data_IF_414020853995
#
_entry.id   IF_414020853995
#
_cell.length_a   1.000
_cell.length_b   1.000
_cell.length_c   1.000
_cell.angle_alpha   90.00
_cell.angle_beta   90.00
_cell.angle_gamma   90.00
#
_symmetry.space_group_name_H-M   'P 1'
#
loop_
_entity.id
_entity.type
_entity.pdbx_description
1 polymer ?
#
# COMPACT_ATOMS: atom_id res chain seq x y z
N UNK A 1 -22.62 -27.32 3.73
CA UNK A 1 -21.42 -27.04 4.65
C UNK A 1 -21.76 -26.09 5.52
N UNK A 2 -21.71 -25.35 6.45
CA UNK A 2 -22.24 -25.06 7.61
C UNK A 2 -21.55 -23.52 7.32
N UNK A 3 -20.94 -23.70 6.97
CA UNK A 3 -19.99 -22.59 6.61
C UNK A 3 -20.09 -21.07 6.03
N UNK A 4 -20.05 -19.94 6.51
CA UNK A 4 -20.37 -18.87 5.11
C UNK A 4 -19.42 -19.21 4.24
N UNK A 5 -19.78 -19.25 3.33
CA UNK A 5 -19.30 -18.89 1.78
C UNK A 5 -19.15 -17.46 1.18
N UNK A 6 -17.92 -17.04 1.12
CA UNK A 6 -17.56 -16.11 0.22
C UNK A 6 -16.70 -16.16 -0.70
N UNK A 7 -17.16 -15.42 -2.22
CA UNK A 7 -16.17 -15.28 -3.34
C UNK A 7 -16.08 -13.85 -2.86
N UNK A 8 -14.33 -13.93 -3.29
CA UNK A 8 -13.95 -12.70 -3.39
C UNK A 8 -13.22 -12.78 -4.88
N UNK A 9 -13.94 -12.32 -5.59
CA UNK A 9 -13.41 -10.89 -7.04
C UNK A 9 -12.14 -10.10 -7.03
N UNK A 10 -10.86 -10.48 -7.59
CA UNK A 10 -10.01 -9.75 -7.78
C UNK A 10 -9.63 -9.56 -9.11
N UNK A 11 -8.62 -8.52 -9.59
CA UNK A 11 -8.26 -8.74 -10.72
C UNK A 11 -6.63 -9.27 -11.03
N UNK A 12 -6.21 -9.64 -9.60
CA UNK A 12 -4.80 -10.08 -9.38
C UNK A 12 -4.85 -11.46 -7.92
N UNK A 13 -4.25 -11.97 -7.93
CA UNK A 13 -4.14 -13.07 -6.99
C UNK A 13 -2.60 -12.72 -6.33
N UNK A 14 -2.15 -13.57 -5.60
CA UNK A 14 -0.82 -13.49 -4.66
C UNK A 14 0.38 -14.21 -5.53
N UNK A 15 -0.21 -14.52 -6.74
CA UNK A 15 0.84 -15.58 -7.19
C UNK A 15 0.85 -14.73 -8.50
N UNK A 16 -0.15 -13.57 -9.01
CA UNK A 16 -0.10 -12.89 -10.03
C UNK A 16 1.48 -12.21 -10.68
N UNK A 17 2.53 -12.21 -11.71
CA UNK A 17 3.26 -11.75 -12.04
C UNK A 17 3.55 -9.92 -11.78
N UNK A 18 2.50 -9.17 -11.36
CA UNK A 18 2.28 -7.96 -10.94
C UNK A 18 1.97 -7.88 -9.37
N UNK A 19 1.33 -8.92 -8.83
CA UNK A 19 1.41 -8.92 -7.50
C UNK A 19 2.04 -7.71 -6.70
N UNK A 20 1.36 -7.09 -5.55
CA UNK A 20 1.86 -5.96 -5.03
C UNK A 20 1.23 -6.16 -3.43
N UNK A 21 1.02 -4.90 -3.08
CA UNK A 21 0.92 -4.44 -1.44
C UNK A 21 -1.11 -4.58 -1.43
N UNK A 22 -1.22 -4.67 -1.97
CA UNK A 22 -2.88 -5.09 -2.51
C UNK A 22 -3.31 -6.26 -2.47
N UNK A 23 -2.64 -6.92 -3.13
CA UNK A 23 -2.84 -8.63 -3.40
C UNK A 23 -2.36 -9.16 -2.16
N UNK A 24 -1.08 -8.89 -1.61
CA UNK A 24 -0.71 -9.16 -0.43
C UNK A 24 -1.80 -9.12 0.50
N UNK A 25 -2.33 -7.63 1.06
CA UNK A 25 -3.07 -7.67 1.91
C UNK A 25 -4.61 -8.39 1.66
N UNK A 26 -4.65 -8.70 0.51
CA UNK A 26 -5.99 -10.22 0.21
C UNK A 26 -5.94 -11.05 0.92
N UNK A 27 -4.81 -11.41 0.48
CA UNK A 27 -4.12 -12.95 0.85
C UNK A 27 -3.98 -12.79 2.60
N UNK A 28 -3.45 -11.70 3.05
CA UNK A 28 -3.44 -12.03 4.29
C UNK A 28 -4.47 -12.29 4.96
N UNK A 29 -5.20 -11.53 4.50
CA UNK A 29 -6.64 -11.07 5.30
C UNK A 29 -7.38 -11.96 4.88
N UNK A 30 -7.28 -12.71 3.83
CA UNK A 30 -8.58 -13.97 3.38
C UNK A 30 -7.94 -15.01 4.00
N UNK A 31 -6.38 -15.79 3.84
CA UNK A 31 -6.26 -16.80 4.57
C UNK A 31 -5.96 -17.33 6.40
N UNK A 32 -5.98 -15.77 7.09
CA UNK A 32 -5.72 -16.09 7.96
C UNK A 32 -7.44 -15.86 9.04
N UNK A 33 -8.84 -15.91 8.09
CA UNK A 33 -9.35 -16.27 8.53
C UNK A 33 -9.99 -17.51 8.89
N UNK A 34 -11.34 -17.36 10.07
CA UNK A 34 -11.32 -18.27 10.69
C UNK A 34 -12.31 -19.37 9.50
N UNK A 35 -11.38 -20.28 9.12
CA UNK A 35 -11.73 -21.46 7.77
C UNK A 35 -12.64 -22.50 8.52
N UNK A 36 -12.55 -22.01 9.87
CA UNK A 36 -13.68 -23.67 10.10
C UNK A 36 -15.23 -23.01 10.04
N UNK A 37 -15.41 -21.62 9.59
CA UNK A 37 -16.71 -20.65 9.50
C UNK A 37 -17.01 -20.39 8.50
N UNK A 38 -15.68 -19.89 7.97
CA UNK A 38 -15.66 -19.12 6.61
C UNK A 38 -15.17 -20.04 5.67
N UNK A 39 -15.63 -20.45 4.33
CA UNK A 39 -15.50 -20.80 3.58
C UNK A 39 -14.69 -19.80 2.20
N UNK A 40 -13.68 -19.45 1.91
CA UNK A 40 -12.98 -18.54 1.01
C UNK A 40 -12.52 -19.15 -0.50
N UNK A 41 -12.88 -18.41 -1.36
CA UNK A 41 -13.13 -19.11 -2.66
C UNK A 41 -12.74 -17.60 -3.27
N UNK A 42 -11.58 -17.22 -3.70
CA UNK A 42 -10.74 -15.88 -4.69
C UNK A 42 -10.60 -16.53 -5.88
N UNK A 43 -11.66 -15.70 -7.17
CA UNK A 43 -11.31 -15.36 -8.35
C UNK A 43 -10.67 -14.66 -9.13
N UNK A 44 -10.35 -14.91 -9.89
CA UNK A 44 -8.91 -13.52 -10.67
C UNK A 44 -9.38 -14.26 -12.40
N UNK A 45 -7.93 -13.73 -13.34
CA UNK A 45 -7.99 -14.04 -14.14
C UNK A 45 -7.02 -15.26 -14.04
N UNK A 46 -7.00 -16.10 -15.48
CA UNK A 46 -5.78 -16.85 -15.30
C UNK A 46 -4.94 -16.17 -16.11
N UNK A 47 -3.78 -16.52 -15.76
CA UNK A 47 -2.28 -16.21 -16.05
C UNK A 47 -1.07 -17.11 -16.14
N UNK A 48 0.20 -16.94 -17.26
CA UNK A 48 0.69 -18.02 -17.86
C UNK A 48 1.43 -18.24 -16.25
N UNK A 49 1.77 -20.22 -16.63
CA UNK A 49 1.58 -20.63 -15.50
C UNK A 49 1.30 -20.88 -14.40
N UNK A 50 0.09 -20.02 -14.34
CA UNK A 50 -0.72 -20.30 -12.84
C UNK A 50 -1.74 -22.20 -13.02
N UNK A 51 -2.23 -22.30 -12.14
CA UNK A 51 -2.98 -23.68 -12.42
C UNK A 51 -4.67 -22.56 -11.84
N UNK A 52 -5.28 -23.15 -12.82
CA UNK A 52 -6.67 -22.60 -12.55
C UNK A 52 -7.65 -22.62 -11.79
N UNK A 53 -6.80 -24.13 -10.64
CA UNK A 53 -7.50 -24.37 -9.21
C UNK A 53 -6.48 -24.74 -7.98
N UNK A 54 -6.51 -24.25 -6.94
CA UNK A 54 -5.44 -24.57 -6.29
C UNK A 54 -5.74 -23.84 -4.85
N UNK A 55 -5.34 -24.77 -3.92
CA UNK A 55 -5.58 -23.95 -2.88
C UNK A 55 -4.24 -23.38 -2.02
N UNK A 56 -4.03 -22.47 -1.72
CA UNK A 56 -3.07 -21.60 -0.59
C UNK A 56 -3.68 -21.40 0.66
N UNK A 57 -2.60 -21.81 1.14
CA UNK A 57 -3.07 -21.34 2.68
C UNK A 57 -4.95 -21.18 3.05
N UNK A 58 -5.73 -22.60 3.05
CA UNK A 58 -7.22 -22.62 3.57
C UNK A 58 -7.51 -21.65 2.06
N UNK A 59 -7.34 -20.73 1.15
CA UNK A 59 -8.27 -20.31 0.63
C UNK A 59 -8.15 -20.79 -1.10
N UNK A 60 -9.28 -21.15 -1.68
CA UNK A 60 -9.14 -21.80 -2.66
C UNK A 60 -9.33 -20.78 -3.78
N UNK A 61 -8.04 -20.51 -4.37
CA UNK A 61 -7.82 -19.74 -5.81
C UNK A 61 -8.19 -20.44 -6.95
N UNK A 62 -9.50 -19.90 -7.81
CA UNK A 62 -10.16 -20.02 -9.25
C UNK A 62 -9.86 -18.95 -9.95
N UNK A 63 -8.58 -19.18 -11.16
CA UNK A 63 -8.61 -18.84 -11.80
C UNK A 63 -8.84 -18.84 -13.55
N UNK A 64 -10.08 -17.84 -13.87
CA UNK A 64 -10.92 -18.25 -15.34
C UNK A 64 -10.68 -17.45 -16.00
N UNK A 65 -10.60 -17.58 -17.25
CA UNK A 65 -10.56 -16.30 -18.11
C UNK A 65 -9.42 -15.17 -18.65
N UNK A 66 -8.77 -14.46 -18.98
CA UNK A 66 -7.95 -13.33 -19.38
C UNK A 66 -8.79 -11.94 -18.74
N UNK A 67 -7.74 -10.41 -18.67
CA UNK A 67 -8.27 -9.24 -18.18
C UNK A 67 -9.62 -8.91 -18.87
N UNK A 68 -10.25 -9.66 -19.87
CA UNK A 68 -11.30 -9.43 -20.72
C UNK A 68 -12.67 -10.08 -20.78
N UNK A 69 -12.35 -11.15 -19.97
CA UNK A 69 -13.26 -12.34 -20.17
C UNK A 69 -14.12 -12.75 -18.57
N UNK A 70 -12.98 -12.54 -17.70
CA UNK A 70 -12.61 -12.94 -16.12
C UNK A 70 -14.25 -12.46 -15.52
N UNK A 71 -14.52 -11.26 -16.16
CA UNK A 71 -16.12 -10.86 -15.48
C UNK A 71 -16.95 -11.59 -15.87
N UNK A 72 -17.30 -12.21 -17.16
CA UNK A 72 -18.41 -12.96 -17.62
C UNK A 72 -18.12 -14.14 -16.78
N UNK A 73 -17.13 -14.78 -16.78
CA UNK A 73 -16.60 -16.08 -16.43
C UNK A 73 -16.92 -15.93 -14.59
N UNK A 74 -16.12 -15.06 -14.07
CA UNK A 74 -16.84 -14.91 -12.53
C UNK A 74 -18.49 -14.73 -12.55
N UNK A 75 -18.97 -13.81 -13.51
CA UNK A 75 -20.94 -14.15 -13.54
C UNK A 75 -21.24 -15.49 -13.59
N UNK A 76 -20.32 -16.25 -14.56
CA UNK A 76 -21.29 -17.46 -14.82
C UNK A 76 -21.12 -18.54 -13.60
N UNK A 77 -19.83 -18.69 -13.12
CA UNK A 77 -19.17 -18.95 -12.00
C UNK A 77 -20.42 -19.07 -10.63
N UNK A 78 -20.56 -17.51 -10.56
CA UNK A 78 -22.00 -17.01 -9.57
C UNK A 78 -22.69 -17.96 -10.04
N UNK A 79 -23.37 -17.63 -11.20
CA UNK A 79 -24.79 -18.15 -11.21
C UNK A 79 -24.81 -19.33 -11.14
N UNK A 80 -23.58 -20.27 -11.17
CA UNK A 80 -23.67 -21.86 -10.80
C UNK A 80 -23.87 -22.09 -9.56
N UNK A 81 -23.44 -21.38 -8.85
CA UNK A 81 -22.80 -21.78 -7.43
C UNK A 81 -23.65 -20.25 -6.26
N UNK A 82 -24.68 -19.51 -6.82
CA UNK A 82 -25.34 -18.92 -6.01
C UNK A 82 -25.91 -19.14 -5.02
N UNK A 83 -26.54 -20.53 -4.34
CA UNK A 83 -27.56 -21.01 -3.54
C UNK A 83 -26.25 -21.17 -2.74
N UNK A 84 -25.14 -21.33 -2.65
CA UNK A 84 -23.93 -21.98 -2.16
C UNK A 84 -23.28 -20.57 -1.74
N UNK A 85 -23.55 -19.41 -2.33
CA UNK A 85 -22.34 -18.33 -1.92
C UNK A 85 -23.15 -17.17 -0.96
N UNK A 86 -23.01 -16.95 0.03
CA UNK A 86 -23.11 -15.97 0.56
C UNK A 86 -23.27 -14.60 0.41
N UNK A 87 -22.02 -14.11 0.34
CA UNK A 87 -21.39 -12.79 0.24
C UNK A 87 -20.61 -12.94 -1.10
N UNK A 88 -20.57 -11.97 -1.73
CA UNK A 88 -19.29 -11.73 -2.86
C UNK A 88 -18.82 -10.16 -2.51
N UNK A 89 -17.29 -10.37 -2.62
CA UNK A 89 -16.87 -9.17 -2.45
C UNK A 89 -16.18 -8.78 -3.83
N UNK A 90 -16.08 -7.33 -4.06
CA UNK A 90 -15.94 -6.90 -5.49
C UNK A 90 -14.48 -5.96 -5.27
N UNK A 91 -13.28 -6.25 -5.01
CA UNK A 91 -11.86 -5.83 -4.85
C UNK A 91 -12.08 -4.95 -6.18
N UNK A 92 -12.06 -3.74 -5.66
CA UNK A 92 -11.56 -2.53 -6.83
C UNK A 92 -10.31 -2.24 -6.91
N UNK A 93 -9.24 -2.65 -8.24
CA UNK A 93 -8.10 -1.95 -7.85
C UNK A 93 -7.61 -1.74 -9.38
N UNK A 94 -8.28 -0.52 -9.43
CA UNK A 94 -8.38 -0.07 -10.90
C UNK A 94 -9.80 0.22 -11.89
N UNK A 95 -9.97 -1.74 -11.71
CA UNK A 95 -11.07 -2.27 -12.20
C UNK A 95 -12.02 -3.10 -11.26
N UNK A 96 -12.92 -3.39 -11.72
CA UNK A 96 -14.19 -3.60 -10.81
C UNK A 96 -14.88 -4.90 -11.66
N UNK A 97 -15.42 -5.65 -11.12
CA UNK A 97 -16.40 -6.99 -11.83
C UNK A 97 -17.93 -6.38 -12.01
N UNK A 98 -18.11 -4.96 -11.66
CA UNK A 98 -19.42 -4.70 -11.53
C UNK A 98 -20.57 -5.67 -10.77
N UNK A 99 -20.14 -6.47 -9.84
CA UNK A 99 -21.48 -6.88 -9.14
C UNK A 99 -22.76 -6.46 -8.80
N UNK A 100 -22.98 -4.91 -8.79
CA UNK A 100 -24.30 -4.37 -8.52
C UNK A 100 -25.19 -4.89 -9.34
N UNK A 101 -24.48 -5.12 -11.07
CA UNK A 101 -25.71 -5.71 -12.17
C UNK A 101 -26.25 -6.79 -11.82
N UNK A 102 -25.39 -7.59 -11.54
CA UNK A 102 -25.76 -9.60 -10.83
C UNK A 102 -25.35 -9.96 -9.75
N UNK A 103 -25.43 -9.32 -8.55
CA UNK A 103 -25.17 -9.57 -6.88
C UNK A 103 -26.26 -9.01 -6.50
N UNK A 104 -27.31 -9.50 -6.22
CA UNK A 104 -28.55 -9.30 -5.28
C UNK A 104 -27.31 -8.27 -3.99
N UNK A 105 -27.78 -7.28 -3.60
CA UNK A 105 -27.40 -6.47 -2.88
C UNK A 105 -26.89 -6.73 -1.25
N UNK A 106 -27.96 -7.12 -0.83
CA UNK A 106 -27.62 -8.26 0.17
C UNK A 106 -26.73 -9.50 0.82
N UNK A 107 -26.10 -9.18 -0.44
CA UNK A 107 -24.79 -10.11 -1.08
C UNK A 107 -23.60 -9.54 -1.09
N UNK A 108 -23.49 -8.40 -1.31
CA UNK A 108 -22.61 -7.90 -2.05
C UNK A 108 -21.78 -7.05 -0.91
N UNK A 109 -20.71 -7.01 -0.62
CA UNK A 109 -19.39 -6.37 0.11
C UNK A 109 -18.49 -5.64 -1.28
N UNK A 110 -18.06 -4.46 -0.95
CA UNK A 110 -17.00 -3.67 -1.93
C UNK A 110 -15.74 -3.39 -1.00
N UNK A 111 -14.95 -4.09 -1.63
CA UNK A 111 -13.63 -3.41 -0.91
C UNK A 111 -12.96 -2.89 -1.99
N UNK A 112 -11.62 -1.76 -1.27
CA UNK A 112 -11.25 -0.45 -1.92
C UNK A 112 -10.12 -0.03 -1.30
N UNK A 113 -9.10 -0.10 -1.88
CA UNK A 113 -7.82 0.47 -1.44
C UNK A 113 -7.67 1.75 -1.10
N UNK A 114 -7.73 2.12 -1.81
CA UNK A 114 -7.58 4.08 -2.47
C UNK A 114 -8.21 4.12 -3.85
N UNK A 115 -8.86 5.75 -3.26
CA UNK A 115 -9.28 6.07 -4.87
C UNK A 115 -8.10 6.64 -5.28
N UNK A 116 -8.30 6.71 -6.77
CA UNK A 116 -7.00 7.43 -7.74
C UNK A 116 -7.31 8.65 -7.88
N UNK A 117 -8.00 9.57 -7.73
CA UNK A 117 -8.19 10.81 -7.52
C UNK A 117 -7.00 11.51 -8.43
N UNK A 118 -6.06 12.01 -7.67
CA UNK A 118 -4.41 13.35 -8.52
C UNK A 118 -3.71 11.83 -9.39
N UNK A 119 -4.13 10.94 -8.95
CA UNK A 119 -2.89 9.76 -9.47
C UNK A 119 -3.08 10.01 -10.85
N UNK A 120 -4.80 10.09 -11.20
CA UNK A 120 -5.17 10.50 -12.74
C UNK A 120 -4.22 11.64 -13.98
N UNK A 121 -4.32 12.58 -13.06
CA UNK A 121 -3.34 13.20 -13.40
C UNK A 121 -1.82 13.57 -13.93
N UNK A 122 -1.56 12.28 -13.17
CA UNK A 122 0.40 11.82 -12.88
C UNK A 122 -0.22 10.85 -13.93
N UNK A 123 -0.46 9.97 -13.60
CA UNK A 123 0.20 8.42 -14.67
C UNK A 123 -1.02 8.46 -16.11
N UNK A 124 -2.13 9.20 -16.34
CA UNK A 124 -2.87 9.49 -17.53
C UNK A 124 -2.67 10.59 -18.30
N UNK A 125 -2.18 10.41 -19.72
CA UNK A 125 -2.46 11.71 -19.95
C UNK A 125 -4.09 12.10 -20.88
N UNK A 126 -4.18 13.42 -21.19
CA UNK A 126 -5.48 13.79 -21.64
C UNK A 126 -5.81 12.71 -22.88
N UNK A 127 -6.89 12.71 -23.03
CA UNK A 127 -8.00 12.40 -22.56
C UNK A 127 -8.65 11.33 -21.74
N UNK A 128 -7.66 10.62 -21.61
CA UNK A 128 -7.91 9.87 -20.16
C UNK A 128 -8.05 9.93 -18.56
N UNK A 129 -7.23 10.59 -18.39
CA UNK A 129 -6.98 11.50 -16.92
C UNK A 129 -8.32 12.19 -16.79
N UNK A 130 -8.81 13.02 -17.69
CA UNK A 130 -10.27 13.91 -17.98
C UNK A 130 -10.91 13.02 -17.22
N UNK A 131 -11.54 12.11 -18.01
CA UNK A 131 -12.55 10.80 -18.55
C UNK A 131 -12.48 9.93 -17.18
N UNK A 132 -11.24 9.19 -16.41
CA UNK A 132 -11.20 8.26 -15.19
C UNK A 132 -12.06 9.32 -14.54
N UNK A 133 -11.24 10.78 -14.20
CA UNK A 133 -11.57 11.53 -12.78
C UNK A 133 -13.25 11.71 -12.79
N UNK A 134 -13.95 12.26 -14.36
CA UNK A 134 -15.26 12.50 -14.07
C UNK A 134 -15.76 11.07 -13.76
N UNK A 135 -15.60 10.03 -14.40
CA UNK A 135 -16.09 8.30 -14.28
C UNK A 135 -16.05 7.70 -12.85
N UNK A 136 -14.83 8.34 -11.84
CA UNK A 136 -14.64 7.51 -11.07
C UNK A 136 -15.30 7.83 -9.82
N UNK A 137 -16.44 9.21 -9.21
CA UNK A 137 -17.02 8.94 -8.91
C UNK A 137 -18.66 8.25 -8.65
N UNK A 138 -18.81 8.41 -9.93
CA UNK A 138 -20.02 8.14 -10.81
C UNK A 138 -20.11 6.10 -10.07
N UNK A 139 -19.25 5.52 -10.82
CA UNK A 139 -18.67 4.27 -10.93
C UNK A 139 -18.88 4.03 -9.46
N UNK A 140 -17.73 4.25 -8.92
CA UNK A 140 -17.92 4.12 -7.34
C UNK A 140 -19.34 4.17 -6.38
N UNK A 141 -19.73 5.32 -6.64
CA UNK A 141 -21.54 5.24 -6.18
C UNK A 141 -22.07 4.19 -6.25
N UNK A 142 -22.02 3.37 -7.79
CA UNK A 142 -22.94 2.11 -7.91
C UNK A 142 -22.63 0.93 -6.49
N UNK A 143 -21.72 1.23 -6.21
CA UNK A 143 -21.29 0.26 -4.22
C UNK A 143 -22.01 0.60 -3.51
N UNK A 144 -22.39 2.12 -3.20
CA UNK A 144 -22.59 3.06 -2.00
C UNK A 144 -23.63 2.30 -0.99
N UNK A 145 -24.27 1.00 -1.66
CA UNK A 145 -25.35 0.80 -1.22
C UNK A 145 -25.19 -1.11 -0.64
N UNK A 146 -23.78 -1.16 -0.59
CA UNK A 146 -23.51 -2.36 -0.93
C UNK A 146 -23.56 -2.91 0.62
N UNK A 147 -24.17 -3.81 0.70
CA UNK A 147 -24.27 -4.26 2.31
C UNK A 147 -23.09 -4.13 3.37
N UNK A 148 -21.64 -4.27 2.76
CA UNK A 148 -20.47 -3.49 3.64
C UNK A 148 -19.51 -3.04 2.68
N UNK A 149 -18.88 -2.58 3.14
CA UNK A 149 -17.72 -1.31 2.49
C UNK A 149 -16.41 -2.22 3.36
N UNK A 150 -15.01 -2.81 2.36
CA UNK A 150 -14.14 -2.77 2.93
C UNK A 150 -13.18 -1.79 3.09
N UNK A 151 -12.63 -1.05 3.29
CA UNK A 151 -10.86 0.06 2.81
C UNK A 151 -9.98 -0.78 4.24
N UNK A 152 -8.71 -0.29 3.80
CA UNK A 152 -7.24 -0.51 5.00
C UNK A 152 -7.42 1.23 5.53
N UNK A 153 -7.52 1.83 5.33
CA UNK A 153 -6.73 3.34 6.79
C UNK A 153 -8.08 3.89 6.53
N UNK A 154 -7.72 5.03 7.23
CA UNK A 154 -9.19 6.59 7.65
C UNK A 154 -9.12 7.19 6.47
N UNK A 155 -7.78 7.42 5.78
CA UNK A 155 -8.29 8.42 5.18
C UNK A 155 -8.99 8.12 3.66
N UNK A 156 -8.74 6.83 3.23
CA UNK A 156 -9.47 6.16 1.82
C UNK A 156 -11.24 6.38 2.87
N UNK A 157 -11.86 6.04 4.28
CA UNK A 157 -12.34 6.13 4.72
C UNK A 157 -13.20 7.48 4.54
N UNK A 158 -12.28 8.51 4.66
CA UNK A 158 -12.68 10.02 4.68
C UNK A 158 -13.10 10.05 3.17
N UNK A 159 -12.15 9.63 2.10
CA UNK A 159 -12.81 9.93 0.58
C UNK A 159 -14.15 9.40 0.17
N UNK A 160 -14.49 7.96 0.84
CA UNK A 160 -15.31 7.01 0.63
C UNK A 160 -16.67 7.92 1.56
N UNK A 161 -16.85 8.45 2.16
CA UNK A 161 -17.41 9.13 2.87
C UNK A 161 -17.82 10.34 2.03
N UNK A 162 -17.01 11.10 1.25
CA UNK A 162 -16.63 12.45 0.93
C UNK A 162 -18.04 12.11 -0.58
N UNK A 163 -17.40 11.21 -0.90
CA UNK A 163 -18.26 10.52 -2.63
C UNK A 163 -19.68 9.86 -2.22
N UNK A 164 -20.25 9.79 -0.91
CA UNK A 164 -21.62 9.69 -0.28
C UNK A 164 -21.52 7.89 -0.27
N UNK A 165 -20.34 7.31 0.99
CA UNK A 165 -20.73 6.07 0.97
C UNK A 165 -20.86 5.98 2.48
N UNK A 166 -21.98 5.78 3.39
CA UNK A 166 -22.92 5.47 4.89
C UNK A 166 -21.00 5.37 5.49
N UNK A 167 -21.19 6.18 6.39
CA UNK A 167 -20.09 5.60 6.86
C UNK A 167 -19.65 4.43 7.97
N UNK A 168 -20.92 3.80 8.51
CA UNK A 168 -21.26 3.26 9.51
C UNK A 168 -21.19 1.76 8.38
N UNK A 169 -21.34 1.90 7.17
CA UNK A 169 -20.80 0.41 6.12
C UNK A 169 -19.60 0.55 5.87
N UNK A 170 -18.37 1.34 6.50
CA UNK A 170 -17.19 1.08 6.18
C UNK A 170 -16.59 0.52 7.29
N UNK A 171 -15.77 -0.38 7.11
CA UNK A 171 -14.56 -1.42 8.08
C UNK A 171 -13.68 -1.30 7.24
N UNK A 172 -12.42 -0.64 8.40
CA UNK A 172 -11.10 -0.54 7.80
C UNK A 172 -10.52 -2.00 8.49
N UNK A 173 -10.27 -2.61 7.52
CA UNK A 173 -8.82 -3.51 7.55
C UNK A 173 -7.58 -3.42 7.18
N UNK A 174 -7.01 -2.11 8.43
CA UNK A 174 -5.53 -2.15 8.33
C UNK A 174 -4.74 -3.08 7.27
N UNK A 175 -3.47 -2.92 6.85
CA UNK A 175 -2.42 -3.43 6.60
C UNK A 175 -1.39 -3.74 7.78
N UNK A 176 -0.53 -4.45 7.74
CA UNK A 176 0.03 -5.07 8.74
C UNK A 176 1.51 -5.44 8.12
N UNK A 177 2.95 -6.10 9.21
CA UNK A 177 3.98 -6.74 8.73
C UNK A 177 3.92 -8.04 8.37
N UNK A 178 4.33 -8.69 7.79
CA UNK A 178 4.73 -9.77 7.86
C UNK A 178 5.25 -10.45 8.42
N UNK A 179 5.03 -11.89 8.88
CA UNK A 179 6.14 -12.65 9.53
C UNK A 179 7.95 -12.13 9.07
N UNK A 180 8.43 -12.43 7.88
CA UNK A 180 9.42 -12.29 8.00
C UNK A 180 10.10 -10.77 8.19
N UNK A 181 9.16 -10.13 7.41
CA UNK A 181 9.62 -8.35 8.42
C UNK A 181 10.00 -8.38 9.67
N UNK A 182 8.84 -8.94 10.46
CA UNK A 182 9.06 -9.89 11.67
C UNK A 182 10.55 -9.77 12.08
N UNK A 183 10.31 -10.73 11.67
CA UNK A 183 11.76 -11.55 12.16
C UNK A 183 13.43 -10.58 11.61
N UNK A 184 13.38 -10.11 10.82
CA UNK A 184 14.82 -9.10 10.20
C UNK A 184 14.57 -8.10 11.67
N UNK A 185 13.23 -8.09 12.09
CA UNK A 185 13.56 -6.57 13.05
C UNK A 185 13.92 -7.29 14.60
N UNK A 186 14.33 -8.88 14.43
CA UNK A 186 15.57 -9.35 15.41
C UNK A 186 16.89 -8.77 15.71
N UNK A 187 17.82 -8.23 14.55
CA UNK A 187 18.83 -8.11 14.52
C UNK A 187 19.03 -6.62 13.56
N UNK A 188 18.29 -5.36 14.47
CA UNK A 188 18.61 -4.26 13.92
C UNK A 188 19.92 -3.73 13.46
N UNK A 189 20.69 -3.48 12.46
CA UNK A 189 21.76 -2.50 11.81
C UNK A 189 21.99 -1.34 12.87
N UNK A 190 23.31 -1.35 13.11
CA UNK A 190 23.59 0.46 13.51
C UNK A 190 23.28 0.75 12.45
N UNK A 191 23.38 2.78 12.80
CA UNK A 191 22.94 3.44 11.19
C UNK A 191 24.33 3.75 11.29
N UNK A 192 24.11 3.88 9.84
CA UNK A 192 25.45 4.53 9.09
C UNK A 192 25.96 5.71 9.18
N UNK A 193 27.29 5.87 8.90
CA UNK A 193 28.11 7.29 8.87
C UNK A 193 28.37 7.38 7.70
N UNK A 194 28.20 8.39 6.75
CA UNK A 194 27.56 9.63 7.03
C UNK A 194 25.88 9.28 7.28
N UNK A 195 25.26 10.69 7.59
CA UNK A 195 23.91 9.91 7.47
C UNK A 195 23.63 10.10 6.25
N UNK A 196 22.31 9.26 6.41
CA UNK A 196 22.08 8.49 5.03
C UNK A 196 20.41 8.48 5.84
N UNK A 197 19.88 9.05 4.28
CA UNK A 197 18.28 8.89 4.32
C UNK A 197 17.99 7.95 3.53
N UNK A 198 16.69 7.46 3.30
CA UNK A 198 16.28 6.24 2.33
C UNK A 198 14.59 6.85 1.83
N UNK A 199 14.99 6.18 0.68
CA UNK A 199 13.26 6.37 -0.06
C UNK A 199 13.48 4.58 -1.07
N UNK A 200 12.12 4.73 -0.44
CA UNK A 200 11.64 2.92 -0.63
C UNK A 200 10.19 3.01 -1.87
N UNK A 201 10.63 2.91 -2.97
CA UNK A 201 9.28 2.38 -3.70
C UNK A 201 9.79 2.68 -5.45
N UNK A 202 8.50 2.33 -6.17
CA UNK A 202 9.23 3.06 -7.43
C UNK A 202 9.44 3.72 -7.90
N UNK A 203 10.18 3.96 -8.83
CA UNK A 203 10.73 5.44 -9.15
C UNK A 203 9.67 5.85 -10.27
N UNK A 204 8.58 6.93 -9.40
CA UNK A 204 7.93 7.25 -10.29
C UNK A 204 7.33 8.49 -9.36
N UNK A 205 7.06 9.91 -10.22
CA UNK A 205 6.78 10.68 -10.00
C UNK A 205 5.70 10.84 -8.71
N UNK A 206 4.98 10.03 -8.83
CA UNK A 206 3.98 10.32 -8.00
C UNK A 206 4.37 9.65 -6.60
N UNK A 207 5.24 9.17 -6.45
CA UNK A 207 6.13 8.35 -5.32
C UNK A 207 7.12 9.38 -4.90
N UNK A 208 7.28 10.40 -5.03
CA UNK A 208 7.99 11.60 -4.85
C UNK A 208 9.71 11.00 -4.86
N UNK A 209 10.19 10.43 -5.13
CA UNK A 209 11.52 10.28 -5.16
C UNK A 209 12.34 11.37 -6.11
N UNK A 210 11.92 12.53 -7.09
CA UNK A 210 12.22 13.70 -7.40
C UNK A 210 12.27 14.41 -6.02
N UNK A 211 11.56 14.56 -5.30
CA UNK A 211 11.15 15.53 -4.07
C UNK A 211 11.98 15.14 -2.93
N UNK A 212 12.26 14.23 -2.90
CA UNK A 212 13.68 13.37 -1.38
C UNK A 212 15.01 13.92 -2.25
N UNK A 213 15.28 13.79 -3.36
CA UNK A 213 16.27 13.96 -4.35
C UNK A 213 16.88 15.56 -3.91
N UNK A 214 15.73 16.56 -4.33
CA UNK A 214 15.38 17.70 -4.06
C UNK A 214 16.17 18.05 -2.46
N UNK A 215 15.26 17.44 -2.02
CA UNK A 215 15.13 17.35 -0.22
C UNK A 215 16.71 17.15 -0.08
N UNK A 216 17.70 16.34 -0.63
CA UNK A 216 18.89 15.83 -0.16
C UNK A 216 19.75 17.52 -0.53
N UNK A 217 19.34 17.86 -1.64
CA UNK A 217 20.65 19.10 -2.26
C UNK A 217 20.00 20.01 -0.98
N UNK A 218 18.66 20.46 -0.64
CA UNK A 218 18.97 21.71 0.35
C UNK A 218 19.63 21.23 1.80
N UNK A 219 19.21 20.40 1.85
CA UNK A 219 20.08 19.58 3.25
C UNK A 219 21.37 19.73 3.33
N UNK A 220 21.94 19.13 1.91
CA UNK A 220 23.85 18.66 2.28
C UNK A 220 24.30 20.29 2.21
N UNK A 221 23.28 21.25 2.04
CA UNK A 221 24.15 23.30 2.24
C UNK A 221 24.59 23.38 3.48
N UNK A 222 23.83 22.46 4.34
CA UNK A 222 24.53 22.65 5.75
C UNK A 222 24.65 20.95 6.64
N UNK A 223 24.66 19.97 6.07
CA UNK A 223 25.13 18.66 6.25
C UNK A 223 25.69 18.22 4.66
N UNK A 224 26.93 18.50 4.65
CA UNK A 224 27.43 18.11 2.92
C UNK A 224 27.58 17.06 2.81
N UNK A 225 27.94 16.09 3.94
CA UNK A 225 28.21 14.52 3.75
C UNK A 225 26.78 13.96 3.70
N UNK A 226 25.70 14.18 4.13
CA UNK A 226 24.42 13.63 3.57
C UNK A 226 24.44 12.90 2.59
N UNK A 227 24.03 11.87 2.35
CA UNK A 227 23.42 10.60 1.54
C UNK A 227 22.09 10.09 1.65
N UNK A 228 21.31 9.98 0.33
CA UNK A 228 20.22 9.27 -0.14
C UNK A 228 20.35 7.89 -0.48
N UNK A 229 19.95 6.72 -0.41
CA UNK A 229 19.74 6.16 -1.17
C UNK A 229 18.23 5.41 -1.41
N UNK A 230 18.15 5.15 -3.06
CA UNK A 230 16.91 4.95 -3.49
C UNK A 230 16.98 3.50 -4.00
N UNK A 231 15.50 3.21 -2.79
CA UNK A 231 15.58 1.63 -3.61
C UNK A 231 14.39 1.08 -4.27
N UNK A 232 14.19 0.18 -4.95
CA UNK A 232 12.99 0.12 -5.51
C UNK A 232 13.08 0.09 -7.14
N UNK A 233 12.32 -0.31 -8.15
CA UNK A 233 12.17 -0.99 -9.31
C UNK A 233 12.76 0.30 -10.11
N UNK A 234 13.94 0.82 -10.97
CA UNK A 234 14.29 1.68 -11.70
C UNK A 234 13.14 1.90 -12.65
N UNK A 235 13.13 3.40 -13.41
CA UNK A 235 12.57 3.46 -14.46
C UNK A 235 13.58 4.36 -15.39
N UNK A 236 14.48 3.74 -15.90
CA UNK A 236 15.62 4.57 -17.12
C UNK A 236 15.19 5.68 -17.10
N UNK A 237 13.85 6.00 -18.14
CA UNK A 237 13.76 6.77 -19.02
C UNK A 237 13.88 8.44 -17.71
N UNK A 238 12.96 7.46 -16.66
CA UNK A 238 12.55 8.57 -15.62
C UNK A 238 13.92 9.32 -14.63
N UNK A 239 14.62 8.49 -14.76
CA UNK A 239 16.39 8.71 -14.05
C UNK A 239 16.85 9.74 -14.78
N UNK A 240 17.20 9.45 -16.25
CA UNK A 240 17.44 10.53 -17.35
C UNK A 240 16.58 11.86 -17.33
N UNK A 241 15.22 11.51 -17.38
CA UNK A 241 14.72 12.85 -17.89
C UNK A 241 14.53 14.13 -16.59
N UNK A 242 14.60 13.05 -15.42
CA UNK A 242 13.42 13.81 -14.14
C UNK A 242 14.80 13.90 -13.15
N UNK A 243 15.29 12.68 -12.92
CA UNK A 243 16.51 12.99 -11.32
C UNK A 243 17.67 13.57 -11.68
N UNK A 244 18.40 12.71 -12.85
CA UNK A 244 19.64 13.36 -13.09
C UNK A 244 19.21 14.71 -13.31
N UNK A 245 19.13 15.56 -14.02
CA UNK A 245 18.43 16.89 -13.88
C UNK A 245 18.28 17.68 -12.71
N UNK A 246 17.76 16.58 -11.65
CA UNK A 246 17.40 17.46 -10.51
C UNK A 246 19.02 17.14 -9.82
N UNK A 247 19.90 15.98 -9.78
CA UNK A 247 21.09 15.94 -9.27
C UNK A 247 21.99 16.96 -9.72
N UNK A 248 21.99 17.35 -11.10
CA UNK A 248 22.86 18.15 -12.08
C UNK A 248 22.61 19.96 -10.89
N UNK A 249 21.27 20.07 -10.92
CA UNK A 249 21.03 21.39 -10.23
C UNK A 249 21.48 21.75 -8.83
N UNK A 250 21.69 20.63 -8.20
CA UNK A 250 22.10 20.77 -6.51
C UNK A 250 23.75 20.40 -6.62
N UNK A 251 24.07 19.76 -7.52
CA UNK A 251 25.54 19.35 -7.69
C UNK A 251 26.10 17.97 -6.93
N UNK A 252 25.05 16.99 -7.30
CA UNK A 252 24.59 16.45 -6.73
C UNK A 252 25.47 14.92 -7.50
N UNK A 253 26.16 14.19 -6.98
CA UNK A 253 26.70 12.91 -7.45
C UNK A 253 25.73 11.56 -7.45
N UNK A 254 25.72 10.89 -8.68
CA UNK A 254 24.81 9.79 -8.79
C UNK A 254 25.82 8.41 -8.45
N UNK A 255 25.06 7.49 -8.08
CA UNK A 255 26.43 6.22 -7.80
C UNK A 255 25.03 5.20 -7.68
N UNK A 256 26.32 3.90 -7.80
CA UNK A 256 25.91 2.64 -7.44
C UNK A 256 26.17 1.77 -6.04
N UNK A 257 25.68 1.01 -5.44
CA UNK A 257 25.67 0.85 -4.35
C UNK A 257 27.24 0.74 -3.77
N UNK A 258 28.06 0.46 -4.71
CA UNK A 258 29.45 0.87 -4.15
C UNK A 258 30.34 2.02 -4.07
N UNK A 259 30.09 2.82 -4.69
CA UNK A 259 30.45 4.38 -4.57
C UNK A 259 29.95 4.99 -3.22
N UNK A 260 31.02 5.87 -3.42
CA UNK A 260 30.34 7.20 -2.40
C UNK A 260 29.70 8.16 -3.01
N UNK A 261 28.89 8.36 -3.59
CA UNK A 261 27.88 9.37 -4.29
C UNK A 261 26.81 9.46 -3.08
N UNK A 262 26.46 10.66 -3.40
CA UNK A 262 24.88 11.49 -2.40
C UNK A 262 23.99 10.71 -2.92
N UNK A 263 23.79 10.18 -3.89
CA UNK A 263 22.68 9.64 -4.45
C UNK A 263 22.95 8.22 -5.19
N UNK A 264 22.51 7.11 -4.50
CA UNK A 264 22.65 5.70 -4.10
C UNK A 264 21.70 5.04 -4.71
N UNK A 265 21.18 4.89 -6.26
CA UNK A 265 20.60 3.60 -6.95
C UNK A 265 20.60 2.55 -6.36
N UNK A 266 19.82 1.82 -5.67
CA UNK A 266 19.99 0.26 -5.47
C UNK A 266 19.50 -0.57 -6.15
N UNK A 267 18.28 0.13 -6.63
CA UNK A 267 17.71 -0.73 -8.05
C UNK A 267 16.33 -2.06 -6.68
N UNK A 268 16.08 -2.73 -7.47
CA UNK A 268 14.85 -3.97 -6.63
C UNK A 268 16.08 -4.48 -6.17
N UNK A 269 15.56 -4.83 -4.51
CA UNK A 269 16.91 -5.74 -3.86
C UNK A 269 15.76 -6.68 -3.01
N UNK A 270 16.06 -7.70 -2.79
CA UNK A 270 15.57 -8.80 -1.80
C UNK A 270 14.82 -8.07 -0.62
N UNK A 271 13.74 -8.31 -0.30
CA UNK A 271 12.93 -7.58 1.17
C UNK A 271 13.41 -7.38 2.86
N UNK A 272 14.60 -8.97 2.77
CA UNK A 272 15.58 -9.07 3.74
C UNK A 272 16.93 -7.65 3.76
N UNK A 273 17.02 -7.66 2.60
CA UNK A 273 18.35 -6.85 2.00
C UNK A 273 17.45 -5.32 2.16
N UNK A 274 16.22 -5.14 1.72
CA UNK A 274 15.53 -3.76 1.78
C UNK A 274 15.34 -3.12 3.75
N UNK A 275 15.04 -4.31 4.22
CA UNK A 275 15.12 -4.12 5.55
C UNK A 275 16.05 -3.65 6.31
N UNK A 276 16.98 -4.08 6.00
CA UNK A 276 18.77 -4.10 6.72
C UNK A 276 18.94 -2.49 6.25
N UNK A 277 18.72 -2.12 5.27
CA UNK A 277 18.77 -0.87 4.30
C UNK A 277 17.83 0.43 5.02
N UNK A 278 16.84 0.13 5.51
CA UNK A 278 15.99 0.71 6.11
C UNK A 278 16.31 0.44 7.69
N UNK A 279 17.29 -0.44 7.87
CA UNK A 279 17.37 -0.37 9.85
C UNK A 279 18.32 0.58 10.00
N UNK A 280 19.81 0.58 8.62
CA UNK A 280 20.49 1.61 8.46
C UNK A 280 20.43 3.06 8.61
N UNK A 281 19.53 3.22 7.60
CA UNK A 281 18.89 4.55 7.47
C UNK A 281 18.84 5.56 8.73
N UNK A 282 18.76 6.56 8.42
CA UNK A 282 18.22 7.91 9.42
C UNK A 282 17.29 8.23 9.29
N UNK A 283 16.43 8.34 8.65
CA UNK A 283 15.23 8.33 8.28
C UNK A 283 14.24 8.03 6.87
N UNK A 284 13.57 6.92 6.68
CA UNK A 284 12.65 6.85 5.84
C UNK A 284 12.34 8.03 5.30
N UNK A 285 12.31 8.90 3.93
CA UNK A 285 11.58 9.75 3.15
C UNK A 285 10.51 9.25 1.98
N UNK A 286 8.91 9.77 2.57
CA UNK A 286 7.75 8.81 2.05
C UNK A 286 6.92 10.05 1.94
N UNK A 287 7.89 10.62 0.53
CA UNK A 287 6.69 11.96 -0.25
C UNK A 287 5.95 11.19 -1.32
N UNK A 288 4.84 10.65 -0.78
CA UNK A 288 4.37 9.74 -2.02
C UNK A 288 2.84 10.89 -2.17
N UNK A 289 2.38 10.93 -3.00
CA UNK A 289 1.00 11.96 -3.37
C UNK A 289 -0.23 11.52 -2.88
N UNK A 290 -0.17 10.15 -3.03
CA UNK A 290 -1.52 9.27 -2.10
C UNK A 290 -1.03 8.09 -2.37
N UNK A 291 -1.13 7.33 -1.17
CA UNK A 291 -1.43 5.53 -1.13
C UNK A 291 -2.25 4.99 -0.18
N UNK A 292 -2.98 3.55 -0.63
CA UNK A 292 -3.76 3.22 0.55
C UNK A 292 -3.33 3.26 1.55
N UNK A 293 -2.24 2.97 2.01
CA UNK A 293 -1.43 3.02 3.33
C UNK A 293 -0.03 2.52 3.16
N UNK A 294 0.65 3.15 3.72
CA UNK A 294 2.40 3.62 4.21
C UNK A 294 2.63 2.15 4.66
N UNK A 295 3.03 0.82 3.92
CA UNK A 295 3.27 -0.03 4.65
C UNK A 295 5.08 -0.07 4.79
N UNK A 296 5.35 0.65 3.83
CA UNK A 296 7.13 0.77 4.11
C UNK A 296 6.88 1.57 5.38
N UNK A 297 6.43 2.62 5.52
CA UNK A 297 6.47 3.14 6.98
C UNK A 297 6.57 2.41 7.94
N UNK A 298 5.96 1.47 8.06
CA UNK A 298 6.00 0.31 9.36
C UNK A 298 6.95 -0.47 9.27
N UNK A 299 7.16 -0.72 8.25
CA UNK A 299 8.55 -1.51 7.99
C UNK A 299 9.87 -0.69 8.44
N UNK A 300 10.17 0.16 7.85
CA UNK A 300 11.19 1.26 8.83
C UNK A 300 11.31 1.52 10.06
N UNK A 301 9.56 1.74 10.38
CA UNK A 301 9.51 1.97 12.07
C UNK A 301 9.97 0.71 12.82
N UNK A 302 9.69 -0.78 12.39
CA UNK A 302 10.02 -1.73 13.02
C UNK A 302 11.36 -1.80 12.95
N UNK A 303 12.58 -1.52 12.30
CA UNK A 303 13.79 -1.56 11.91
C UNK A 303 14.45 0.21 13.13
N UNK A 304 13.16 0.12 13.65
CA UNK A 304 14.38 1.70 14.44
C UNK A 304 14.56 3.18 13.43
N UNK A 305 13.14 3.09 12.09
CA UNK A 305 13.81 3.94 11.62
C UNK A 305 12.51 5.09 11.69
N UNK A 306 12.49 6.08 11.93
CA UNK A 306 11.29 7.42 11.67
C UNK A 306 11.13 7.39 10.46
N UNK A 307 10.31 8.36 9.84
CA UNK A 307 9.68 8.61 8.74
C UNK A 307 9.56 9.95 8.52
N UNK A 308 9.78 10.74 7.29
CA UNK A 308 9.20 12.10 7.03
C UNK A 308 8.47 11.79 6.28
N UNK A 309 6.96 11.97 6.05
CA UNK A 309 6.40 11.57 5.00
C UNK A 309 5.14 12.85 4.48
N UNK A 310 4.95 12.93 3.51
CA UNK A 310 4.12 14.13 2.56
C UNK A 310 2.42 13.81 3.61
N UNK A 311 2.26 14.91 4.03
CA UNK A 311 0.58 14.75 4.55
C UNK A 311 -0.60 14.71 3.36
N UNK A 312 -0.91 13.28 2.96
CA UNK A 312 -1.07 13.04 1.81
C UNK A 312 -2.42 11.49 2.77
N UNK A 313 -3.11 11.18 1.84
CA UNK A 313 -4.00 10.26 1.90
C UNK A 313 -3.02 8.86 1.73
N UNK A 314 -3.72 8.28 3.00
CA UNK A 314 -2.72 6.82 2.97
C UNK A 314 -1.18 6.33 3.89
N UNK A 315 -0.30 7.85 3.36
CA UNK A 315 0.69 8.19 3.83
C UNK A 315 0.73 8.67 5.39
N UNK A 316 -0.13 9.70 5.91
CA UNK A 316 -0.95 10.41 6.92
C UNK A 316 -0.63 9.33 8.47
N UNK A 317 -1.61 8.12 7.59
CA UNK A 317 -2.23 7.08 8.54
C UNK A 317 -1.22 5.97 9.20
N UNK A 318 0.17 6.19 8.56
CA UNK A 318 1.18 5.54 9.10
C UNK A 318 2.05 6.23 10.13
N UNK A 319 1.87 7.11 10.39
CA UNK A 319 2.56 8.08 10.98
C UNK A 319 1.86 8.78 12.07
N UNK A 320 2.41 8.72 13.43
CA UNK A 320 2.02 9.29 14.88
C UNK A 320 2.56 10.99 14.63
N UNK A 321 2.34 11.91 14.18
CA UNK A 321 3.12 13.24 13.99
C UNK A 321 3.93 13.14 15.46
N UNK A 322 5.42 13.84 15.09
CA UNK A 322 6.27 14.24 16.12
C UNK A 322 6.11 13.04 17.06
N UNK A 323 5.81 11.76 17.02
CA UNK A 323 6.59 10.55 17.99
C UNK A 323 6.64 9.76 17.09
N UNK A 324 6.05 9.13 16.18
CA UNK A 324 6.76 7.99 15.13
C UNK A 324 7.29 8.44 14.06
N UNK A 325 7.48 9.30 13.79
CA UNK A 325 8.43 10.59 12.74
C UNK A 325 7.23 11.76 12.42
N UNK A 326 7.73 12.59 10.86
CA UNK A 326 7.13 13.77 10.42
C UNK A 326 6.20 13.30 9.86
N UNK A 327 4.83 14.40 9.89
CA UNK A 327 3.87 14.69 8.61
C UNK A 327 4.94 16.49 8.11
N UNK A 328 4.87 16.32 6.75
CA UNK A 328 4.74 17.86 6.11
C UNK A 328 4.19 18.66 6.57
N UNK A 329 4.36 19.81 6.82
CA UNK A 329 3.05 21.04 6.97
C UNK A 329 2.49 21.23 5.36
N UNK A 330 3.49 21.39 4.54
CA UNK A 330 3.74 21.55 3.16
C UNK A 330 3.91 20.08 2.39
N UNK A 331 3.69 19.92 1.13
CA UNK A 331 3.93 18.69 0.48
C UNK A 331 5.19 19.35 -0.23
N UNK A 332 6.10 19.49 0.20
CA UNK A 332 7.20 20.48 -0.67
C UNK A 332 8.49 19.81 -0.30
N UNK A 333 9.83 19.83 -1.18
CA UNK A 333 11.59 19.52 -1.15
C UNK A 333 11.78 19.84 -0.21
N UNK A 334 11.18 21.51 0.40
CA UNK A 334 11.80 22.40 1.22
C UNK A 334 11.30 21.85 2.17
N UNK A 335 10.41 21.76 3.17
CA UNK A 335 9.38 21.20 4.10
C UNK A 335 10.25 19.82 4.58
N UNK A 336 10.44 19.05 3.86
CA UNK A 336 10.80 17.30 3.88
C UNK A 336 12.43 17.62 4.29
N UNK A 337 13.25 18.57 3.86
CA UNK A 337 15.12 18.80 4.19
C UNK A 337 14.52 19.70 5.15
N UNK A 338 13.66 20.30 5.28
CA UNK A 338 13.55 21.18 6.52
C UNK A 338 13.44 20.09 8.20
N UNK A 339 12.54 18.74 7.74
CA UNK A 339 12.27 17.90 8.85
C UNK A 339 13.52 16.87 8.97
N UNK A 340 14.70 16.92 7.44
CA UNK A 340 15.28 15.95 7.37
C UNK A 340 16.60 16.35 8.33
N UNK A 341 16.27 18.23 8.25
CA UNK A 341 17.68 18.87 9.63
C UNK A 341 17.18 18.97 10.72
N UNK A 342 15.60 19.17 10.92
CA UNK A 342 15.63 18.65 12.70
C UNK A 342 15.77 17.34 13.25
N UNK A 343 15.69 16.54 12.38
CA UNK A 343 16.38 14.98 12.76
C UNK A 343 17.72 15.09 13.26
N UNK A 344 18.61 15.52 12.48
CA UNK A 344 20.27 15.82 12.61
C UNK A 344 20.17 16.63 13.79
N UNK A 345 19.32 18.15 13.74
CA UNK A 345 19.75 18.59 14.77
C UNK A 345 19.41 18.25 16.39
N UNK A 346 18.56 17.19 16.42
CA UNK A 346 18.03 16.96 17.59
C UNK A 346 18.79 15.49 17.85
N UNK A 347 19.30 14.85 18.62
CA UNK A 347 19.32 13.41 19.03
C UNK A 347 18.84 12.67 19.90
N UNK A 348 18.58 13.54 20.75
CA UNK A 348 17.91 13.01 21.97
C UNK A 348 16.01 12.71 21.43
N UNK A 349 15.69 13.78 20.88
CA UNK A 349 14.37 13.42 20.33
C UNK A 349 14.15 12.37 19.16
N UNK A 350 15.22 12.69 18.08
CA UNK A 350 15.44 11.22 17.61
C UNK A 350 15.57 9.81 18.21
N UNK A 351 16.00 9.49 19.13
CA UNK A 351 16.38 7.98 19.83
C UNK A 351 14.86 7.90 20.50
N UNK A 352 14.33 8.81 21.00
CA UNK A 352 13.01 8.71 21.36
C UNK A 352 11.96 8.35 20.04
N UNK A 353 11.89 8.84 19.63
CA UNK A 353 11.31 8.80 18.10
C UNK A 353 11.45 7.18 17.31
N UNK A 354 12.71 6.83 17.40
CA UNK A 354 12.87 5.66 17.09
C UNK A 354 12.83 4.35 17.72
N UNK A 355 12.11 4.50 19.13
CA UNK A 355 11.75 3.52 20.33
C UNK A 355 10.43 3.99 19.59
N UNK A 356 9.57 4.74 19.67
CA UNK A 356 8.00 4.79 19.70
C UNK A 356 7.79 4.22 18.60
N UNK A 357 8.44 4.61 17.12
CA UNK A 357 8.26 4.36 15.79
C UNK A 357 8.26 2.49 15.64
N UNK A 358 9.46 2.22 16.53
CA UNK A 358 9.25 0.99 16.68
C UNK A 358 7.96 -0.26 17.25
N UNK A 359 7.65 0.56 18.26
CA UNK A 359 6.57 0.23 19.28
C UNK A 359 5.17 0.28 18.54
N UNK A 360 5.40 1.57 18.07
CA UNK A 360 3.61 1.22 17.25
C UNK A 360 3.76 0.83 15.82
N UNK A 361 4.99 -0.07 15.46
CA UNK A 361 5.20 -0.51 13.72
C UNK A 361 4.22 -1.64 15.00
N UNK A 362 4.92 -2.34 16.07
CA UNK A 362 4.35 -3.41 16.26
C UNK A 362 2.69 -3.85 16.40
N UNK A 363 1.96 -3.00 16.84
CA UNK A 363 1.01 -2.93 16.82
C UNK A 363 -0.17 -3.39 15.40
N UNK A 364 0.66 -3.24 14.19
CA UNK A 364 -0.28 -3.92 13.12
C UNK A 364 0.27 -4.97 12.50
N UNK A 365 -0.69 -6.26 13.17
CA UNK A 365 -0.96 -7.69 12.58
C UNK A 365 -1.36 -8.23 11.95
N UNK A 366 -1.27 -9.09 10.82
CA UNK A 366 -2.04 -9.71 9.81
C UNK A 366 -3.34 -10.35 11.06
N UNK A 367 -3.03 -10.77 11.74
CA UNK A 367 -3.91 -11.82 13.03
C UNK A 367 -4.96 -10.79 13.51
N UNK A 368 -4.77 -9.32 13.72
CA UNK A 368 -5.37 -8.48 14.03
C UNK A 368 -6.36 -7.87 12.90
N UNK A 369 -6.00 -7.92 11.27
CA UNK A 369 -6.49 -7.58 10.49
C UNK A 369 -7.80 -8.45 9.96
N UNK A 370 -7.10 -10.01 10.18
CA UNK A 370 -8.20 -11.29 9.45
C UNK A 370 -9.06 -10.96 10.89
N UNK A 371 -9.12 -10.99 12.07
CA UNK A 371 -10.43 -11.06 13.15
C UNK A 371 -10.83 -10.04 12.65
N UNK A 372 -10.93 -8.74 12.43
CA UNK A 372 -11.61 -7.17 11.70
C UNK A 372 -12.74 -8.19 10.96
N UNK A 373 -11.80 -8.74 9.79
CA UNK A 373 -12.21 -9.56 8.56
C UNK A 373 -13.39 -10.11 9.31
N UNK A 374 -13.04 -11.54 9.78
CA UNK A 374 -14.06 -12.25 10.19
C UNK A 374 -14.80 -12.22 11.00
N UNK A 375 -14.84 -11.18 11.70
CA UNK A 375 -15.84 -10.98 12.65
C UNK A 375 -16.95 -10.07 12.03
N UNK A 376 -16.61 -8.88 10.95
CA UNK A 376 -17.33 -8.27 9.72
C UNK A 376 -17.87 -9.70 9.38
N UNK A 377 -17.31 -10.65 8.09
CA UNK A 377 -18.32 -11.92 8.02
C UNK A 377 -18.99 -12.28 8.79
N UNK A 378 -18.85 -12.98 9.88
CA UNK A 378 -19.34 -13.82 10.53
C UNK A 378 -20.89 -12.81 11.32
N UNK A 379 -20.78 -11.19 11.32
CA UNK A 379 -21.96 -10.60 11.84
C UNK A 379 -23.01 -10.55 10.73
N UNK A 380 -22.51 -10.02 9.72
CA UNK A 380 -23.23 -10.08 8.39
C UNK A 380 -24.05 -11.55 8.12
N UNK A 381 -23.77 -12.50 8.34
CA UNK A 381 -24.22 -13.53 8.21
C UNK A 381 -25.09 -14.04 9.14
N UNK A 382 -25.55 -13.30 11.04
CA UNK A 382 -26.46 -13.36 11.19
C UNK A 382 -27.66 -12.45 11.18
N UNK A 383 -27.11 -11.44 10.70
CA UNK A 383 -28.53 -10.41 10.14
C UNK A 383 -29.19 -10.83 8.88
N UNK A 384 -28.72 -11.97 8.38
CA UNK A 384 -29.73 -12.93 7.47
C UNK A 384 -30.53 -13.63 7.69
N UNK A 385 -31.05 -13.67 9.12
CA UNK A 385 -32.22 -14.24 9.63
C UNK A 385 -33.42 -13.44 9.66
#
# INVERSE_FOLDING_TARGET
DPRITVLALSWRDIKAPKAGGAEIHTHEMLSRADHKKIRIIHFSPLFDSASPDETIDGVRYLRQGNIFSVISAAHAFYRANRDRIDFVIDQCNTHRFFTPFWVPQEKRIFYIHQLTREIWDIQATFPVSTLGKHLETPMLRMNRNDRAIITVSESTKKDLVAVGFPAERITIVPNALSRDTRACAQNIPEKVTPATFIYVGRFAHYKGIDAAIEALGIVKKTYPDARLWCVGKKDDTYIANTLHPICERYGLTEGAPESNADVIYWGFVSDAQKMQLQGQAKALLFPSVREGWGIIVLEAGIMNTPSIVYDAPGCRDAVDNGKTGYLCRENTPQELARLMSQILDNPSEYASMQKVARDFSKQFSWDKSAKIFTNLILNLGKGSV
#
